data_IF_541985892555
#
_entry.id   IF_541985892555
#
_cell.length_a   1.000
_cell.length_b   1.000
_cell.length_c   1.000
_cell.angle_alpha   90.00
_cell.angle_beta   90.00
_cell.angle_gamma   90.00
#
_symmetry.space_group_name_H-M   'P 1'
#
loop_
_entity.id
_entity.type
_entity.pdbx_description
1 polymer ?
#
# COMPACT_ATOMS: atom_id res chain seq x y z
N UNK A 1 -15.49 3.47 13.83
CA UNK A 1 -14.64 4.09 12.72
C UNK A 1 -14.11 2.69 11.76
N UNK A 2 -14.62 2.65 9.99
CA UNK A 2 -13.50 1.75 9.62
C UNK A 2 -12.27 2.00 9.44
N UNK A 3 -11.56 0.72 8.88
CA UNK A 3 -10.37 0.47 9.13
C UNK A 3 -9.65 0.67 7.45
N UNK A 4 -8.51 1.27 7.33
CA UNK A 4 -7.87 1.42 5.72
C UNK A 4 -6.68 1.04 6.00
N UNK A 5 -6.09 -0.16 5.16
CA UNK A 5 -4.87 -0.63 5.03
C UNK A 5 -4.87 0.15 3.83
N UNK A 6 -3.29 0.87 4.02
CA UNK A 6 -2.70 1.65 3.09
C UNK A 6 -1.91 1.10 2.25
N UNK A 7 -1.44 -0.14 1.59
CA UNK A 7 0.03 -0.52 1.00
C UNK A 7 0.45 -0.19 0.56
N UNK A 8 1.91 0.38 0.21
CA UNK A 8 2.31 1.10 -0.80
C UNK A 8 3.66 -0.21 -1.14
N UNK A 9 3.33 -0.62 -2.20
CA UNK A 9 3.98 -1.56 -3.07
C UNK A 9 5.68 -1.29 -3.59
N UNK A 10 6.17 -0.11 -3.25
CA UNK A 10 7.55 -0.24 -3.00
C UNK A 10 8.09 0.06 -2.23
N UNK A 11 9.66 -0.08 -1.87
CA UNK A 11 10.39 -0.27 -0.43
C UNK A 11 10.25 1.33 0.20
N UNK A 12 9.82 2.34 -0.24
CA UNK A 12 9.99 3.99 0.36
C UNK A 12 9.24 3.93 1.72
N UNK A 13 9.81 3.88 3.01
CA UNK A 13 9.04 4.07 3.99
C UNK A 13 8.69 5.71 4.18
N UNK A 14 9.45 6.45 3.83
CA UNK A 14 9.27 7.85 4.05
C UNK A 14 7.90 8.24 3.10
N UNK A 15 8.24 7.70 2.04
CA UNK A 15 6.56 7.63 0.96
C UNK A 15 5.44 7.54 1.62
N UNK A 16 5.59 6.15 2.09
CA UNK A 16 4.45 5.47 2.86
C UNK A 16 3.73 6.68 4.25
N UNK A 17 5.00 6.66 4.40
CA UNK A 17 4.51 7.89 5.99
C UNK A 17 3.54 9.03 5.09
N UNK A 18 4.32 9.58 3.73
CA UNK A 18 3.38 10.91 3.30
C UNK A 18 1.80 10.65 2.96
N UNK A 19 1.62 9.26 2.25
CA UNK A 19 0.58 8.74 1.73
C UNK A 19 -0.23 8.68 2.65
N UNK A 20 -0.08 8.03 4.04
CA UNK A 20 -0.75 7.95 5.27
C UNK A 20 -1.13 9.15 5.77
N UNK A 21 -0.35 10.25 5.72
CA UNK A 21 -1.00 11.79 6.10
C UNK A 21 -1.81 12.14 5.39
N UNK A 22 -1.69 12.19 4.00
CA UNK A 22 -2.72 12.50 3.59
C UNK A 22 -4.09 11.39 3.20
N UNK A 23 -3.69 10.36 3.27
CA UNK A 23 -4.92 9.85 3.66
C UNK A 23 -5.77 10.19 4.76
N UNK A 24 -5.39 10.65 6.23
CA UNK A 24 -6.05 10.47 7.02
C UNK A 24 -6.28 12.53 7.04
N UNK A 25 -5.80 12.90 5.97
CA UNK A 25 -6.49 14.62 6.02
C UNK A 25 -8.09 14.21 5.67
N UNK A 26 -8.09 13.37 4.17
CA UNK A 26 -9.20 13.07 3.31
C UNK A 26 -9.91 11.98 3.50
N UNK A 27 -9.86 11.43 4.60
CA UNK A 27 -10.57 10.57 5.36
C UNK A 27 -10.50 10.21 6.77
N UNK A 28 -11.08 11.73 7.50
CA UNK A 28 -11.37 11.79 8.86
C UNK A 28 -11.95 10.90 9.69
N UNK A 29 -12.81 10.53 9.34
CA UNK A 29 -13.54 9.15 9.64
C UNK A 29 -12.76 7.80 9.54
N UNK A 30 -12.04 7.76 8.61
CA UNK A 30 -11.34 6.40 8.76
C UNK A 30 -9.79 5.69 9.56
N UNK A 31 -9.70 4.89 10.16
CA UNK A 31 -8.17 4.21 11.05
C UNK A 31 -7.42 4.32 9.89
N UNK A 32 -6.72 4.67 9.52
CA UNK A 32 -5.68 4.66 8.31
C UNK A 32 -4.09 4.01 9.00
N UNK A 33 -3.84 2.98 8.64
CA UNK A 33 -2.86 1.76 8.94
C UNK A 33 -1.71 1.91 7.23
N UNK A 34 -0.80 2.15 7.42
CA UNK A 34 0.54 2.55 6.54
C UNK A 34 1.22 1.13 6.54
N UNK A 35 1.44 0.50 5.44
CA UNK A 35 2.49 -0.81 5.25
C UNK A 35 3.10 -0.60 4.30
N UNK A 36 4.76 -0.97 3.49
CA UNK A 36 5.53 -0.88 3.06
C UNK A 36 5.66 -1.95 2.66
N UNK A 37 5.89 -2.31 1.27
CA UNK A 37 6.48 -3.28 0.59
C UNK A 37 7.78 -3.78 1.74
N UNK A 38 8.05 -5.24 1.55
CA UNK A 38 9.12 -5.43 2.43
C UNK A 38 10.61 -5.30 1.18
N UNK A 39 9.93 -5.88 -0.16
CA UNK A 39 10.76 -6.09 -1.48
C UNK A 39 10.84 -5.37 -2.06
N UNK A 40 11.13 -5.37 -3.34
CA UNK A 40 10.88 -4.92 -4.71
C UNK A 40 11.30 -3.28 -4.95
N UNK A 41 10.80 -2.57 -5.71
CA UNK A 41 11.41 -0.95 -6.32
C UNK A 41 11.32 -0.36 -5.24
N UNK A 42 12.10 0.53 -4.82
CA UNK A 42 12.15 1.75 -4.28
C UNK A 42 10.93 2.73 -5.12
N UNK A 43 11.44 2.89 -6.35
CA UNK A 43 10.50 4.08 -6.97
C UNK A 43 10.16 2.75 -8.35
N UNK A 44 8.77 2.96 -8.26
CA UNK A 44 7.86 2.33 -9.92
C UNK A 44 8.19 2.98 -10.89
N UNK A 45 8.98 3.11 -11.89
CA UNK A 45 8.71 3.71 -13.35
C UNK A 45 9.29 2.83 -14.07
N UNK A 46 8.78 1.22 -14.15
CA UNK A 46 9.08 1.15 -15.22
C UNK A 46 8.14 -0.30 -15.66
N UNK A 47 7.27 -1.00 -16.53
CA UNK A 47 6.49 -2.14 -16.72
C UNK A 47 6.73 -3.17 -15.91
N UNK A 48 8.45 -3.52 -16.02
CA UNK A 48 9.31 -4.24 -14.66
C UNK A 48 8.53 -4.53 -13.83
N UNK A 49 9.04 -2.91 -13.43
CA UNK A 49 9.32 -2.78 -12.02
C UNK A 49 7.53 -2.36 -11.48
N UNK A 50 7.02 -2.27 -11.92
CA UNK A 50 5.58 -2.39 -12.20
C UNK A 50 4.59 -3.41 -12.03
N UNK A 51 5.16 -4.67 -12.98
CA UNK A 51 4.60 -6.31 -12.25
C UNK A 51 5.45 -6.90 -10.87
N UNK A 52 7.04 -6.43 -11.17
CA UNK A 52 7.25 -6.99 -8.93
C UNK A 52 6.72 -6.71 -8.69
N UNK A 53 5.87 -5.10 -8.10
CA UNK A 53 5.17 -4.86 -7.31
C UNK A 53 3.86 -4.99 -7.25
N UNK A 54 3.61 -5.53 -8.24
CA UNK A 54 1.95 -6.80 -8.06
C UNK A 54 2.18 -8.16 -7.67
N UNK A 55 3.23 -8.65 -8.00
CA UNK A 55 3.73 -9.89 -7.55
C UNK A 55 4.15 -10.13 -5.86
N UNK A 56 4.98 -8.84 -5.48
CA UNK A 56 5.32 -8.36 -4.05
C UNK A 56 3.67 -7.95 -3.34
N UNK A 57 3.18 -7.14 -3.86
CA UNK A 57 1.53 -7.01 -3.21
C UNK A 57 0.51 -8.27 -3.19
N UNK A 58 0.50 -8.69 -4.15
CA UNK A 58 0.11 -10.55 -3.67
C UNK A 58 0.26 -11.20 -2.64
N UNK A 59 1.87 -11.36 -2.53
CA UNK A 59 2.49 -12.34 -1.45
C UNK A 59 2.64 -11.79 -0.47
N UNK A 60 2.74 -10.25 -0.12
CA UNK A 60 2.42 -8.99 1.00
C UNK A 60 0.87 -9.81 1.51
N UNK A 61 0.35 -9.33 0.90
CA UNK A 61 -1.58 -9.29 1.13
C UNK A 61 -2.10 -10.55 1.88
N UNK A 62 -1.66 -11.51 0.83
CA UNK A 62 -2.06 -12.99 0.90
C UNK A 62 -1.64 -13.57 2.59
N UNK A 63 -0.59 -12.98 3.06
CA UNK A 63 0.10 -13.33 4.29
C UNK A 63 -0.42 -12.37 5.60
N UNK A 64 -1.47 -11.57 5.30
CA UNK A 64 -2.10 -10.95 6.41
C UNK A 64 -3.59 -11.22 6.83
N UNK A 65 -3.02 -11.34 7.92
CA UNK A 65 -4.41 -11.32 8.53
C UNK A 65 -5.64 -9.68 8.69
N UNK A 66 -6.67 -9.56 7.62
CA UNK A 66 -7.62 -9.20 7.61
C UNK A 66 -8.32 -8.49 8.60
N UNK A 67 -8.94 -9.57 9.67
CA UNK A 67 -9.67 -9.32 10.43
C UNK A 67 -10.01 -8.15 10.66
N UNK A 68 -11.34 -7.65 10.54
CA UNK A 68 -11.42 -6.17 10.65
C UNK A 68 -10.42 -5.05 10.08
N UNK A 69 -10.13 -5.16 8.83
CA UNK A 69 -10.23 -4.40 8.30
C UNK A 69 -11.17 -3.94 7.03
N UNK A 70 -11.38 -2.60 6.82
CA UNK A 70 -12.46 -3.18 6.13
C UNK A 70 -12.57 -2.61 4.52
N UNK A 71 -11.40 -2.00 4.43
CA UNK A 71 -10.85 -2.07 2.88
C UNK A 71 -9.17 -1.65 3.14
N UNK A 72 -8.47 -2.47 1.62
CA UNK A 72 -7.43 -2.12 1.12
C UNK A 72 -7.08 -1.25 0.02
N UNK A 73 -6.10 -0.26 0.30
CA UNK A 73 -5.75 0.94 -0.97
C UNK A 73 -4.13 0.39 -1.22
N UNK A 74 -4.36 -0.14 -2.37
CA UNK A 74 -3.06 -0.45 -3.06
C UNK A 74 -2.33 0.85 -3.95
N UNK A 75 -1.78 1.38 -3.00
CA UNK A 75 -1.17 2.54 -2.78
C UNK A 75 0.00 2.97 -4.08
N UNK A 76 -0.30 3.18 -5.27
CA UNK A 76 0.75 2.92 -6.54
C UNK A 76 0.09 3.40 -7.92
N UNK A 77 0.41 4.10 -8.58
CA UNK A 77 -0.20 4.99 -10.04
C UNK A 77 0.03 3.13 -10.65
N UNK A 78 -0.88 3.49 -12.02
CA UNK A 78 -0.51 2.30 -12.52
C UNK A 78 -1.51 0.62 -11.95
N UNK A 79 -2.00 0.58 -10.85
CA UNK A 79 -2.56 -0.77 -10.17
C UNK A 79 -1.72 -1.86 -10.96
N UNK A 80 -0.66 -2.46 -10.18
CA UNK A 80 -0.13 -4.03 -10.49
C UNK A 80 -0.82 -4.85 -10.77
N UNK A 81 -1.72 -5.29 -11.93
CA UNK A 81 -2.17 -6.51 -12.04
C UNK A 81 -1.14 -7.84 -11.77
#
# INVERSE_FOLDING_TARGET
MPRLLLFNPNTDAALTARLVAIARRQLPDWAVRGMTAPRGARYIASPKALRMAGMVAMDCLAGLDLAGCDAVLLACFGDPA
#
